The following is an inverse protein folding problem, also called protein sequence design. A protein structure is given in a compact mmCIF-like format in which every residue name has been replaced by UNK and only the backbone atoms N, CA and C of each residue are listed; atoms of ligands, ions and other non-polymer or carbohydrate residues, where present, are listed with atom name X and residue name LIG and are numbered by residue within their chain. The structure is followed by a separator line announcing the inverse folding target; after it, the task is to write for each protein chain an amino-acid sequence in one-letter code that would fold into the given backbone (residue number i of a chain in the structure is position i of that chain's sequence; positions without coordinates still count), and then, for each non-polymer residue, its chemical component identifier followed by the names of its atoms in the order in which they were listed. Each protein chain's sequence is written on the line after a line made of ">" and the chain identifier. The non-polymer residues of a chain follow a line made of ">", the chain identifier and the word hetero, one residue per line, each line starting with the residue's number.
data_IF_004119016155
#
_entry.id   IF_004119016155
#
_cell.length_a   1.000
_cell.length_b   1.000
_cell.length_c   1.000
_cell.angle_alpha   90.00
_cell.angle_beta   90.00
_cell.angle_gamma   90.00
#
_symmetry.space_group_name_H-M   'P 1'
#
loop_
_entity.id
_entity.type
_entity.pdbx_description
1 polymer ?
#
# COMPACT_ATOMS: atom_id res chain seq x y z
N UNK A 1 6.48 3.05 3.72
CA UNK A 1 6.42 2.72 5.24
C UNK A 1 6.44 1.51 5.03
N UNK A 2 7.15 0.66 5.92
CA UNK A 2 7.02 -0.51 5.87
C UNK A 2 7.24 -1.46 7.61
N UNK A 3 6.35 -2.26 8.06
CA UNK A 3 6.60 -2.54 9.46
C UNK A 3 8.31 -2.85 9.88
N UNK A 4 8.76 -2.69 10.96
CA UNK A 4 9.81 -3.04 11.66
C UNK A 4 10.02 -4.43 11.86
N UNK A 5 10.94 -5.10 11.63
CA UNK A 5 11.05 -6.79 11.34
C UNK A 5 11.23 -6.63 12.70
N UNK A 6 10.60 -8.26 13.41
CA UNK A 6 10.92 -8.87 14.63
C UNK A 6 12.53 -9.05 14.79
N UNK A 7 13.23 -8.67 15.96
CA UNK A 7 14.79 -8.93 16.14
C UNK A 7 15.26 -7.55 15.59
N UNK A 8 14.53 -6.62 14.72
CA UNK A 8 15.94 -5.84 13.85
C UNK A 8 16.50 -4.94 15.24
N UNK A 9 17.72 -4.92 14.90
CA UNK A 9 18.57 -3.84 15.81
C UNK A 9 18.71 -2.10 15.01
N UNK A 10 18.24 -1.58 16.08
CA UNK A 10 18.65 0.24 15.90
C UNK A 10 18.61 0.96 16.75
N UNK A 11 19.50 1.89 16.77
CA UNK A 11 20.04 2.98 17.70
C UNK A 11 18.84 3.83 17.75
N UNK A 12 18.63 4.30 18.48
CA UNK A 12 17.74 5.72 18.58
C UNK A 12 18.27 6.86 18.65
N UNK A 13 18.53 7.96 17.46
CA UNK A 13 19.14 9.05 17.24
C UNK A 13 18.61 10.11 18.52
N UNK A 14 16.83 10.38 18.45
CA UNK A 14 16.09 11.43 18.80
C UNK A 14 14.90 10.96 18.90
N UNK A 15 14.27 11.39 20.10
CA UNK A 15 12.50 11.60 20.39
C UNK A 15 12.17 12.59 19.71
N UNK A 16 11.03 12.45 18.93
CA UNK A 16 10.23 13.14 17.91
C UNK A 16 8.85 13.55 18.64
N UNK A 17 8.57 12.89 19.33
CA UNK A 17 7.06 12.27 20.35
C UNK A 17 6.94 11.21 20.94
N UNK A 18 5.45 10.80 21.55
CA UNK A 18 5.23 9.31 21.65
C UNK A 18 4.87 8.65 21.08
N UNK A 19 6.06 7.64 20.93
CA UNK A 19 5.96 6.57 19.79
C UNK A 19 6.49 6.98 18.79
N UNK A 20 7.60 7.96 18.28
CA UNK A 20 7.98 8.60 17.17
C UNK A 20 8.65 9.07 17.27
N UNK A 21 10.38 8.44 16.76
CA UNK A 21 11.70 8.41 16.92
C UNK A 21 12.20 8.48 16.05
N UNK A 22 13.46 9.44 15.83
CA UNK A 22 14.45 9.13 14.55
C UNK A 22 15.66 8.17 14.94
N UNK A 23 15.76 7.20 14.07
CA UNK A 23 16.63 5.96 14.52
C UNK A 23 17.59 5.73 13.12
N UNK A 24 18.54 5.14 13.61
CA UNK A 24 19.53 4.67 12.57
C UNK A 24 19.87 2.82 12.33
N UNK A 25 19.81 2.78 11.39
CA UNK A 25 19.95 1.46 10.79
C UNK A 25 21.17 0.80 10.50
N UNK A 26 21.94 -0.08 10.81
CA UNK A 26 23.33 -0.52 9.71
C UNK A 26 22.56 -1.36 9.02
N UNK A 27 23.70 -1.13 7.25
CA UNK A 27 23.20 -1.67 6.52
C UNK A 27 23.65 -2.99 6.46
N UNK A 28 23.27 -3.99 5.70
CA UNK A 28 23.53 -5.66 6.13
C UNK A 28 24.90 -5.34 4.65
N UNK A 29 25.50 -6.09 4.16
CA UNK A 29 26.99 -6.17 3.50
C UNK A 29 26.37 -6.78 2.03
N UNK A 30 24.74 -7.41 2.45
CA UNK A 30 24.33 -8.12 0.84
C UNK A 30 23.84 -6.96 0.40
N UNK A 31 23.05 -5.64 1.18
CA UNK A 31 22.08 -4.74 0.99
C UNK A 31 22.98 -3.53 -0.09
N UNK A 32 24.52 -3.31 0.81
CA UNK A 32 25.61 -2.78 -0.16
C UNK A 32 26.25 -3.63 -1.33
N UNK A 33 26.56 -4.65 -1.59
CA UNK A 33 26.24 -5.78 -2.75
C UNK A 33 25.77 -4.91 -3.82
N UNK A 34 24.27 -4.76 -3.44
CA UNK A 34 22.89 -4.68 -4.13
C UNK A 34 23.36 -3.13 -4.72
N UNK A 35 23.63 -2.05 -3.78
CA UNK A 35 23.67 -1.16 -4.12
C UNK A 35 24.66 -0.55 -4.01
N UNK A 36 25.73 -0.19 -4.09
CA UNK A 36 26.84 0.35 -4.32
C UNK A 36 27.45 1.30 -3.41
N UNK A 37 26.32 2.34 -3.91
CA UNK A 37 26.10 3.91 -2.90
C UNK A 37 25.86 3.93 -1.65
N UNK A 38 25.13 2.59 -1.08
CA UNK A 38 24.89 2.59 0.22
C UNK A 38 25.68 2.33 1.16
N UNK A 39 25.63 3.63 1.93
CA UNK A 39 26.62 3.63 3.56
C UNK A 39 26.43 2.56 4.66
N UNK A 40 27.17 2.84 5.29
CA UNK A 40 26.94 1.32 6.56
C UNK A 40 26.16 2.00 7.25
N UNK A 41 25.20 2.72 7.24
CA UNK A 41 24.35 3.49 8.30
C UNK A 41 23.06 4.13 7.12
N UNK A 42 22.01 4.04 7.98
CA UNK A 42 20.65 4.96 7.20
C UNK A 42 19.75 4.49 8.36
N UNK A 43 19.47 6.34 8.11
CA UNK A 43 18.54 6.85 9.21
C UNK A 43 17.15 6.83 8.84
N UNK A 44 16.54 6.35 9.76
CA UNK A 44 14.62 6.20 9.47
C UNK A 44 14.07 6.88 10.50
N UNK A 45 12.77 7.47 10.22
CA UNK A 45 11.74 7.44 11.16
C UNK A 45 11.40 6.34 11.66
N UNK A 46 10.40 5.70 13.36
CA UNK A 46 10.01 4.94 13.90
C UNK A 46 9.12 5.31 14.74
N UNK A 47 7.37 4.81 13.71
CA UNK A 47 6.47 4.50 14.67
C UNK A 47 6.24 3.75 15.19
N UNK A 48 5.34 3.67 16.56
CA UNK A 48 4.90 3.37 17.54
C UNK A 48 3.54 3.01 17.12
N UNK A 49 2.64 2.56 16.78
CA UNK A 49 1.33 2.44 16.47
C UNK A 49 0.35 1.29 17.36
N UNK A 50 -0.66 1.26 17.55
CA UNK A 50 -1.77 0.62 17.96
C UNK A 50 -2.75 -0.31 17.69
N UNK A 51 -3.20 -0.59 16.63
CA UNK A 51 -4.19 -1.42 15.86
C UNK A 51 -5.02 -2.44 15.84
N UNK A 52 -5.81 -2.29 16.92
CA UNK A 52 -6.29 -3.37 16.61
C UNK A 52 -6.27 -4.24 18.13
N UNK A 53 -5.71 -3.50 19.39
CA UNK A 53 -5.08 -3.87 20.38
C UNK A 53 -3.41 -4.53 20.49
N UNK A 54 -2.88 -4.22 18.89
CA UNK A 54 -1.28 -4.97 18.71
C UNK A 54 -0.02 -3.55 18.78
N UNK A 55 0.15 -3.51 19.25
CA UNK A 55 1.42 -2.48 19.00
C UNK A 55 1.87 -3.24 17.98
N UNK A 56 2.36 -2.30 16.87
CA UNK A 56 2.86 -2.06 15.67
C UNK A 56 4.39 -1.21 15.48
N UNK A 57 5.32 -1.41 15.16
CA UNK A 57 6.66 -0.64 15.10
C UNK A 57 6.79 -0.02 13.35
N UNK A 58 6.59 0.88 13.06
CA UNK A 58 6.56 1.14 11.65
C UNK A 58 8.00 2.49 11.47
N UNK A 59 8.81 1.76 10.27
CA UNK A 59 9.81 2.36 9.47
C UNK A 59 9.15 2.81 8.52
N UNK A 60 9.59 4.51 7.87
CA UNK A 60 10.02 5.74 6.95
C UNK A 60 10.77 6.43 6.93
N UNK A 61 10.89 6.50 4.96
CA UNK A 61 11.62 7.57 5.18
C UNK A 61 11.83 8.85 5.03
N UNK A 62 10.47 9.11 5.52
CA UNK A 62 10.04 10.54 6.07
C UNK A 62 10.27 11.30 7.14
N UNK A 63 11.54 11.62 7.50
CA UNK A 63 12.27 12.02 8.58
C UNK A 63 11.51 13.29 9.35
N UNK A 64 10.96 14.27 8.38
CA UNK A 64 10.45 15.70 8.87
C UNK A 64 9.43 15.45 9.56
N UNK A 65 9.40 15.69 11.00
CA UNK A 65 8.55 15.46 11.86
C UNK A 65 7.16 16.71 11.88
N UNK A 66 7.72 17.60 10.87
CA UNK A 66 6.74 19.10 11.43
C UNK A 66 5.81 19.12 9.65
N UNK A 67 6.75 18.25 8.51
CA UNK A 67 6.09 18.15 7.22
C UNK A 67 5.04 17.07 7.29
N UNK A 68 5.37 15.89 7.98
CA UNK A 68 4.53 14.76 8.09
C UNK A 68 4.54 13.82 9.62
N UNK A 69 3.10 14.48 9.92
CA UNK A 69 2.76 14.08 11.40
C UNK A 69 2.63 12.66 11.61
N UNK A 70 3.40 12.09 12.32
CA UNK A 70 3.25 10.93 13.05
C UNK A 70 1.94 10.33 12.77
N UNK A 71 0.82 10.70 13.34
CA UNK A 71 -0.69 10.33 13.63
C UNK A 71 -1.15 10.25 11.96
N UNK A 72 -1.32 11.02 11.40
CA UNK A 72 -1.36 10.94 9.68
C UNK A 72 -0.55 9.68 8.96
N UNK A 73 0.73 9.76 9.50
CA UNK A 73 1.30 8.62 8.97
C UNK A 73 0.83 7.31 9.31
N UNK A 74 0.56 7.25 10.47
CA UNK A 74 0.18 6.13 11.24
C UNK A 74 -1.15 5.68 10.64
N UNK A 75 -1.97 6.57 10.12
CA UNK A 75 -3.79 6.29 9.49
C UNK A 75 -3.24 6.38 8.06
N UNK A 76 -2.21 6.75 7.34
CA UNK A 76 -1.95 6.77 5.88
C UNK A 76 -1.57 5.01 5.86
N UNK A 77 -0.72 4.54 6.85
CA UNK A 77 -0.32 3.07 7.10
C UNK A 77 -1.73 2.07 6.97
N UNK A 78 -2.67 2.44 7.30
CA UNK A 78 -4.00 1.88 7.80
C UNK A 78 -3.83 1.36 6.28
N UNK A 79 -4.12 2.20 5.61
CA UNK A 79 -4.37 2.35 3.98
C UNK A 79 -4.01 1.11 2.96
N UNK A 80 -2.85 0.51 3.09
CA UNK A 80 -1.93 -0.11 2.77
C UNK A 80 -2.57 -1.78 2.55
N UNK A 81 -3.82 -2.08 3.43
CA UNK A 81 -4.89 -3.05 3.08
C UNK A 81 -5.91 -3.10 2.20
N UNK A 82 -6.19 -1.73 1.47
CA UNK A 82 -6.56 -0.82 0.15
C UNK A 82 -5.85 -2.05 -0.83
N UNK A 83 -4.75 -2.48 -1.14
CA UNK A 83 -4.45 -3.16 -2.13
C UNK A 83 -5.13 -4.96 -1.86
N UNK A 84 -5.23 -5.08 -0.75
CA UNK A 84 -5.18 -6.20 -0.30
C UNK A 84 -7.06 -6.60 -1.38
N UNK A 85 -7.86 -5.62 -0.78
CA UNK A 85 -9.22 -5.24 -1.52
C UNK A 85 -8.88 -5.17 -3.08
N UNK A 86 -8.06 -4.80 -3.53
CA UNK A 86 -8.59 -4.50 -5.10
C UNK A 86 -7.21 -5.81 -5.91
N UNK A 87 -6.83 -6.40 -5.05
CA UNK A 87 -6.56 -8.13 -5.88
C UNK A 87 -7.99 -8.72 -5.27
N UNK A 88 -8.56 -8.48 -4.38
CA UNK A 88 -10.25 -9.75 -3.96
C UNK A 88 -11.31 -8.78 -5.36
N UNK A 89 -11.03 -7.53 -5.27
CA UNK A 89 -12.18 -7.32 -6.30
C UNK A 89 -11.82 -7.69 -7.73
N UNK A 90 -10.38 -7.73 -8.60
CA UNK A 90 -10.34 -8.49 -9.74
C UNK A 90 -10.13 -9.85 -9.39
N UNK A 91 -9.67 -10.63 -8.37
CA UNK A 91 -9.90 -11.91 -8.85
C UNK A 91 -11.74 -13.09 -8.49
N UNK A 92 -12.36 -11.67 -7.45
CA UNK A 92 -13.19 -12.62 -7.04
C UNK A 92 -14.22 -12.13 -8.42
N UNK A 93 -14.52 -10.24 -8.12
CA UNK A 93 -15.65 -9.85 -8.61
C UNK A 93 -14.90 -10.02 -10.01
N UNK A 94 -14.18 -9.22 -10.86
CA UNK A 94 -14.04 -9.31 -12.04
C UNK A 94 -14.32 -10.14 -13.20
N UNK A 95 -12.93 -11.33 -12.24
CA UNK A 95 -12.85 -12.58 -12.71
C UNK A 95 -13.84 -13.96 -11.98
N UNK A 96 -14.73 -13.15 -11.93
CA UNK A 96 -15.88 -14.74 -11.38
C UNK A 96 -15.43 -15.60 -10.24
N UNK A 97 -14.13 -15.59 -9.77
CA UNK A 97 -13.18 -16.68 -9.24
C UNK A 97 -12.75 -17.43 -9.98
N UNK A 98 -12.52 -17.24 -11.38
CA UNK A 98 -11.73 -17.70 -12.55
C UNK A 98 -9.99 -17.80 -12.21
N UNK A 99 -9.93 -18.73 -11.61
CA UNK A 99 -8.13 -19.06 -11.53
C UNK A 99 -7.23 -18.42 -12.48
N UNK A 100 -7.80 -18.91 -14.10
CA UNK A 100 -7.08 -19.81 -15.16
C UNK A 100 -7.67 -18.31 -16.66
N UNK A 101 -6.12 -18.06 -16.62
CA UNK A 101 -6.47 -16.78 -18.31
C UNK A 101 -6.55 -18.02 -19.50
N UNK A 102 -7.25 -16.96 -20.54
CA UNK A 102 -7.63 -17.92 -21.93
C UNK A 102 -6.54 -18.29 -22.55
N UNK A 103 -5.37 -17.15 -22.11
CA UNK A 103 -4.38 -17.33 -23.49
C UNK A 103 -3.60 -18.52 -22.99
N UNK A 104 -2.77 -19.33 -24.09
CA UNK A 104 -2.18 -20.20 -23.79
C UNK A 104 -0.72 -19.54 -24.40
N UNK A 105 -0.39 -18.28 -24.74
CA UNK A 105 0.68 -18.05 -25.42
C UNK A 105 1.19 -16.79 -24.26
N UNK A 106 2.67 -16.47 -23.72
CA UNK A 106 2.92 -15.81 -23.12
C UNK A 106 2.39 -14.65 -23.16
N UNK A 107 2.84 -14.21 -24.44
CA UNK A 107 2.38 -12.79 -24.72
C UNK A 107 1.31 -12.22 -24.56
N UNK A 108 0.09 -13.51 -24.98
CA UNK A 108 -1.01 -13.06 -24.85
C UNK A 108 -1.55 -13.07 -23.41
N UNK A 109 -0.92 -13.85 -22.78
CA UNK A 109 -1.23 -13.35 -21.43
C UNK A 109 -0.81 -12.54 -20.83
N UNK A 110 0.11 -11.72 -21.17
CA UNK A 110 -0.10 -10.65 -20.57
C UNK A 110 -0.17 -9.06 -21.07
N UNK A 111 -0.65 -9.46 -22.28
CA UNK A 111 -1.84 -8.57 -22.88
C UNK A 111 -2.95 -9.30 -22.17
N UNK A 112 -3.33 -10.15 -22.05
CA UNK A 112 -4.66 -10.62 -21.00
C UNK A 112 -4.73 -9.91 -19.60
N UNK A 113 -3.76 -9.56 -19.32
CA UNK A 113 -3.68 -9.26 -17.77
C UNK A 113 -3.59 -7.36 -17.70
N UNK A 114 -2.91 -6.83 -18.70
CA UNK A 114 -2.88 -5.69 -19.55
C UNK A 114 -4.35 -4.97 -19.25
N UNK A 115 -5.43 -6.07 -19.83
CA UNK A 115 -6.90 -5.90 -20.34
C UNK A 115 -7.40 -5.96 -19.00
N UNK A 116 -7.26 -6.53 -17.91
CA UNK A 116 -7.65 -6.96 -16.75
C UNK A 116 -7.37 -5.18 -15.95
N UNK A 117 -6.44 -5.09 -15.51
CA UNK A 117 -5.88 -4.08 -15.23
C UNK A 117 -6.23 -2.54 -15.72
N UNK A 118 -6.56 -2.64 -17.39
CA UNK A 118 -7.17 -1.42 -17.92
C UNK A 118 -8.86 -1.71 -17.04
N UNK A 119 -9.31 -2.90 -17.43
CA UNK A 119 -10.93 -2.55 -17.26
C UNK A 119 -10.75 -2.29 -15.31
N UNK A 120 -10.24 -2.67 -14.60
CA UNK A 120 -10.55 -2.06 -13.42
C UNK A 120 -9.95 -1.52 -13.22
N UNK A 121 -9.12 -0.48 -13.53
CA UNK A 121 -8.77 1.32 -13.57
C UNK A 121 -10.22 1.69 -14.05
N UNK A 122 -10.59 1.42 -15.49
CA UNK A 122 -12.18 1.99 -15.63
C UNK A 122 -13.41 2.15 -14.73
N UNK A 123 -13.51 0.64 -13.92
CA UNK A 123 -14.16 0.94 -13.17
C UNK A 123 -13.78 1.81 -11.52
N UNK A 124 -13.02 1.50 -11.01
CA UNK A 124 -12.66 2.75 -10.11
C UNK A 124 -12.56 4.63 -11.18
N UNK A 125 -12.24 4.59 -11.86
CA UNK A 125 -12.74 5.85 -12.81
C UNK A 125 -13.99 6.28 -12.70
N UNK A 126 -14.90 5.40 -12.90
CA UNK A 126 -16.13 5.77 -12.74
C UNK A 126 -16.94 5.67 -11.13
N UNK A 127 -16.19 5.23 -10.83
CA UNK A 127 -16.21 5.17 -9.06
C UNK A 127 -15.87 6.41 -8.75
N UNK A 128 -14.59 7.02 -8.83
CA UNK A 128 -14.91 8.28 -8.95
C UNK A 128 -15.32 9.35 -9.03
N UNK A 129 -15.87 9.32 -10.63
CA UNK A 129 -17.08 9.99 -11.02
C UNK A 129 -18.30 9.83 -10.04
N UNK A 130 -18.85 8.95 -9.74
CA UNK A 130 -19.93 8.76 -9.10
C UNK A 130 -20.21 9.34 -7.88
N UNK A 131 -18.75 9.25 -6.45
CA UNK A 131 -18.20 10.19 -5.75
C UNK A 131 -18.49 11.49 -5.61
N UNK A 132 -18.37 11.97 -6.91
CA UNK A 132 -18.11 13.47 -6.78
C UNK A 132 -19.17 13.80 -6.82
N UNK A 133 -20.49 13.47 -7.20
CA UNK A 133 -21.99 13.56 -7.45
C UNK A 133 -22.55 13.11 -5.89
N UNK A 134 -21.53 12.57 -4.99
CA UNK A 134 -22.30 12.38 -3.60
C UNK A 134 -21.43 12.75 -2.35
N UNK A 135 -21.92 13.81 -2.18
CA UNK A 135 -21.06 14.68 -0.97
C UNK A 135 -20.96 13.89 0.18
N UNK A 136 -19.90 14.03 0.65
CA UNK A 136 -19.29 13.44 1.74
C UNK A 136 -19.02 11.81 2.01
N UNK A 137 -18.88 11.00 0.55
CA UNK A 137 -18.26 9.68 -0.14
C UNK A 137 -17.12 9.92 -0.40
N UNK A 138 -16.52 9.33 0.15
CA UNK A 138 -14.99 8.55 -0.79
C UNK A 138 -15.18 7.60 -1.88
N UNK A 139 -14.62 7.44 -2.87
CA UNK A 139 -14.82 6.58 -4.03
C UNK A 139 -14.19 4.96 -3.52
N UNK A 140 -13.70 4.88 -2.29
CA UNK A 140 -13.40 3.35 -2.16
C UNK A 140 -14.12 2.74 -0.75
N UNK A 141 -15.66 3.89 -0.80
CA UNK A 141 -16.80 3.54 -0.17
C UNK A 141 -17.93 2.81 -0.60
N UNK A 142 -17.56 3.09 -2.20
CA UNK A 142 -18.67 2.53 -3.03
C UNK A 142 -18.71 1.30 -3.19
N UNK A 143 -19.17 0.43 -3.99
CA UNK A 143 -19.38 -0.61 -3.48
C UNK A 143 -18.67 -1.18 -5.39
N UNK A 144 -17.42 -2.17 -5.49
CA UNK A 144 -17.19 -1.89 -6.60
C UNK A 144 -17.95 -3.01 -7.44
N UNK A 145 -18.47 -4.18 -6.54
CA UNK A 145 -19.78 -4.99 -7.45
C UNK A 145 -20.37 -4.85 -7.87
N UNK A 146 -21.44 -3.65 -7.71
CA UNK A 146 -22.51 -2.89 -8.01
C UNK A 146 -21.82 -2.11 -9.07
N UNK A 147 -20.76 -1.47 -8.93
CA UNK A 147 -20.34 -0.62 -10.04
C UNK A 147 -19.57 -1.19 -11.04
N UNK A 148 -19.08 -2.78 -10.65
CA UNK A 148 -18.27 -3.47 -12.11
C UNK A 148 -19.85 -3.51 -12.82
N UNK A 149 -20.49 -4.71 -11.90
CA UNK A 149 -21.76 -4.80 -13.12
C UNK A 149 -22.74 -3.65 -13.62
N UNK A 150 -22.91 -2.28 -12.94
CA UNK A 150 -23.13 -1.19 -14.12
C UNK A 150 -22.50 -1.24 -15.17
N UNK A 151 -20.85 -1.12 -15.39
CA UNK A 151 -19.92 -1.12 -16.27
C UNK A 151 -20.14 -1.71 -17.26
N UNK A 152 -20.16 -3.07 -16.78
CA UNK A 152 -20.03 -4.10 -17.84
C UNK A 152 -21.49 -4.61 -18.41
N UNK A 153 -22.58 -4.00 -18.28
CA UNK A 153 -24.08 -4.37 -18.25
C UNK A 153 -24.10 -3.29 -19.57
N UNK A 154 -23.07 -2.40 -19.37
CA UNK A 154 -23.29 -1.42 -21.04
C UNK A 154 -22.37 -1.97 -21.84
#
# INVERSE_FOLDING_TARGET
>A
MIPLRKGAQYEELRKLGKGDHLVKLKTSPQARKKWPGLGNEVTARLLTVTRKGKVCHLLTSMTDAMRFPGGEMADLYSHRWEIELGYREIKQTMQLSRLTLRSKKPELVEQELWGVLLAYNLVRYQMIKMAEHLKGYWPNQLSFSESCGMVMRM
#
